data_IF_450171879253
#
_entry.id   IF_450171879253
#
_cell.length_a   1.000
_cell.length_b   1.000
_cell.length_c   1.000
_cell.angle_alpha   90.00
_cell.angle_beta   90.00
_cell.angle_gamma   90.00
#
_symmetry.space_group_name_H-M   'P 1'
#
loop_
_entity.id
_entity.type
_entity.pdbx_description
1 polymer ?
#
# COMPACT_ATOMS: atom_id res chain seq x y z
N UNK A 1 -19.47 7.73 -18.13
CA UNK A 1 -19.48 7.59 -16.83
C UNK A 1 -18.51 6.83 -16.62
N UNK A 2 -17.79 7.19 -15.67
CA UNK A 2 -16.55 6.10 -14.63
C UNK A 2 -17.19 5.48 -13.77
N UNK A 3 -17.08 4.13 -13.54
CA UNK A 3 -17.44 3.33 -12.43
C UNK A 3 -16.46 3.89 -11.10
N UNK A 4 -17.42 4.27 -9.80
CA UNK A 4 -16.75 4.35 -8.78
C UNK A 4 -16.10 3.39 -8.34
N UNK A 5 -14.75 2.91 -8.58
CA UNK A 5 -14.00 1.64 -7.92
C UNK A 5 -12.95 1.80 -8.37
N UNK A 6 -11.50 1.25 -7.59
CA UNK A 6 -10.50 1.35 -7.30
C UNK A 6 -10.27 -0.56 -8.04
N UNK A 7 -9.51 -0.78 -8.91
CA UNK A 7 -9.07 -2.25 -9.32
C UNK A 7 -7.77 -2.31 -9.11
N UNK A 8 -6.92 -1.49 -9.67
CA UNK A 8 -5.53 -1.85 -9.52
C UNK A 8 -4.75 -1.01 -9.28
N UNK A 9 -3.10 -1.14 -8.61
CA UNK A 9 -2.81 0.33 -8.36
C UNK A 9 -1.54 -0.18 -9.16
N UNK A 10 -0.55 0.59 -9.70
CA UNK A 10 0.36 0.06 -10.60
C UNK A 10 1.64 1.14 -9.87
N UNK A 11 2.96 0.10 -9.19
CA UNK A 11 3.83 0.74 -9.03
C UNK A 11 4.56 0.36 -10.38
N UNK A 12 5.38 1.52 -10.67
CA UNK A 12 6.77 0.83 -11.76
C UNK A 12 7.74 1.16 -11.24
N UNK A 13 9.09 0.19 -11.01
CA UNK A 13 10.65 0.17 -10.87
C UNK A 13 11.80 -0.63 -11.55
N UNK A 14 12.37 0.01 -10.87
CA UNK A 14 14.02 -0.38 -12.03
C UNK A 14 14.10 -1.71 -11.17
N UNK A 15 13.60 -2.82 -10.41
CA UNK A 15 13.76 -3.93 -9.73
C UNK A 15 12.23 -4.86 -9.49
N UNK A 16 11.92 -5.56 -10.25
CA UNK A 16 11.13 -6.06 -10.16
C UNK A 16 10.93 -6.99 -9.15
N UNK A 17 12.25 -8.41 -8.93
CA UNK A 17 12.12 -8.96 -7.73
C UNK A 17 12.40 -8.71 -6.91
N UNK A 18 13.24 -7.43 -6.41
CA UNK A 18 13.70 -6.71 -4.87
C UNK A 18 12.22 -6.55 -4.44
N UNK A 19 11.27 -5.88 -5.30
CA UNK A 19 10.20 -5.18 -4.73
C UNK A 19 9.03 -5.87 -4.34
N UNK A 20 9.51 -7.11 -5.40
CA UNK A 20 8.34 -8.51 -4.71
C UNK A 20 8.95 -9.03 -3.83
N UNK A 21 10.05 -9.68 -3.62
CA UNK A 21 10.68 -10.22 -2.77
C UNK A 21 10.70 -9.01 -0.92
N UNK A 22 10.52 -8.07 -1.36
CA UNK A 22 10.18 -6.79 -0.33
C UNK A 22 8.86 -7.30 0.24
N UNK A 23 7.70 -7.14 -0.30
CA UNK A 23 6.28 -7.33 -0.35
C UNK A 23 5.42 -9.11 0.06
N UNK A 24 6.58 -10.17 -0.49
CA UNK A 24 6.57 -11.61 0.39
C UNK A 24 7.14 -11.47 1.74
N UNK A 25 8.33 -10.28 2.01
CA UNK A 25 8.72 -10.18 3.33
C UNK A 25 7.74 -9.78 4.57
N UNK A 26 6.88 -8.81 4.07
CA UNK A 26 5.49 -8.69 4.44
C UNK A 26 4.14 -9.15 4.80
N UNK A 27 4.82 -10.99 4.20
CA UNK A 27 3.59 -11.66 4.32
C UNK A 27 2.58 -12.10 3.14
N UNK A 28 2.74 -11.15 2.04
CA UNK A 28 1.70 -11.11 0.77
C UNK A 28 2.20 -12.21 0.23
N UNK A 29 1.23 -13.05 -0.03
CA UNK A 29 1.37 -14.09 -1.18
C UNK A 29 1.28 -13.21 -2.97
N UNK A 30 1.88 -13.76 -3.76
CA UNK A 30 2.04 -13.07 -5.36
C UNK A 30 1.50 -14.18 -5.78
N UNK A 31 0.58 -13.56 -6.61
CA UNK A 31 -0.53 -14.70 -7.67
C UNK A 31 0.03 -14.97 -8.76
N UNK A 32 1.46 -14.86 -8.84
CA UNK A 32 1.63 -15.86 -10.06
C UNK A 32 3.07 -15.93 -9.79
N UNK A 33 4.01 -16.87 -10.37
CA UNK A 33 5.10 -17.31 -10.17
C UNK A 33 6.39 -15.51 -10.12
N UNK A 34 7.62 -15.93 -9.81
CA UNK A 34 8.66 -14.92 -10.34
C UNK A 34 8.39 -14.61 -11.88
N UNK A 35 8.93 -13.21 -11.72
CA UNK A 35 9.19 -12.95 -13.10
C UNK A 35 10.35 -11.33 -13.04
N UNK A 36 11.06 -11.49 -14.18
CA UNK A 36 12.37 -10.22 -13.62
C UNK A 36 11.35 -8.77 -14.59
N UNK A 37 10.19 -8.95 -14.92
CA UNK A 37 9.43 -7.86 -15.43
C UNK A 37 8.15 -7.63 -15.03
N UNK A 38 7.31 -8.52 -14.21
CA UNK A 38 6.24 -7.61 -13.58
C UNK A 38 5.87 -9.17 -12.37
N UNK A 39 5.09 -8.15 -11.59
CA UNK A 39 4.60 -8.80 -10.10
C UNK A 39 3.15 -8.74 -10.05
N UNK A 40 2.85 -9.10 -9.33
CA UNK A 40 1.06 -8.87 -9.22
C UNK A 40 0.74 -10.03 -7.86
N UNK A 41 0.22 -8.87 -6.71
CA UNK A 41 -0.71 -9.45 -5.43
C UNK A 41 -2.07 -9.43 -5.65
N UNK A 42 -2.75 -9.85 -5.14
CA UNK A 42 -4.20 -9.72 -5.15
C UNK A 42 -4.48 -9.18 -3.44
N UNK A 43 -4.88 -8.08 -3.31
CA UNK A 43 -5.13 -7.01 -2.08
C UNK A 43 -6.59 -7.39 -1.61
N UNK A 44 -7.16 -7.40 -0.78
CA UNK A 44 -8.90 -6.83 -0.63
C UNK A 44 -9.21 -5.51 -1.11
N UNK A 45 -9.85 -6.50 -2.03
CA UNK A 45 -10.58 -5.08 -2.73
C UNK A 45 -9.85 -4.83 -4.12
N UNK A 46 -8.50 -4.70 -4.67
CA UNK A 46 -7.71 -4.44 -5.27
C UNK A 46 -6.49 -5.36 -5.75
N UNK A 47 -6.04 -4.85 -7.09
CA UNK A 47 -4.84 -5.52 -7.64
C UNK A 47 -3.61 -4.73 -7.22
N UNK A 48 -2.59 -4.94 -6.51
CA UNK A 48 -0.68 -4.35 -6.53
C UNK A 48 -0.07 -5.26 -7.72
N UNK A 49 -0.14 -4.23 -9.07
CA UNK A 49 0.66 -4.76 -10.05
C UNK A 49 2.69 -4.14 -9.90
N UNK A 50 3.13 -4.44 -10.26
CA UNK A 50 4.57 -3.92 -10.07
C UNK A 50 5.21 -4.42 -11.35
N UNK A 51 5.74 -3.15 -12.31
CA UNK A 51 6.42 -3.38 -13.58
C UNK A 51 7.43 -2.59 -13.85
N UNK A 52 8.18 -3.19 -14.75
CA UNK A 52 9.59 -2.15 -15.10
C UNK A 52 9.40 -1.09 -16.21
N UNK A 53 10.07 0.10 -15.96
CA UNK A 53 9.53 1.36 -17.12
C UNK A 53 8.81 0.91 -18.49
N UNK A 54 10.22 -0.44 -18.83
CA UNK A 54 9.86 -1.01 -20.01
C UNK A 54 8.20 -1.21 -20.35
N UNK A 55 8.34 -2.67 -19.31
CA UNK A 55 6.87 -3.04 -19.62
C UNK A 55 6.07 -2.46 -19.46
N UNK A 56 5.66 -1.42 -18.19
CA UNK A 56 4.95 -0.98 -18.28
C UNK A 56 4.35 0.45 -19.33
N UNK A 57 5.69 0.78 -20.20
CA UNK A 57 5.70 1.55 -21.79
C UNK A 57 4.75 2.68 -21.29
N UNK A 58 5.27 3.89 -22.31
CA UNK A 58 5.17 5.03 -22.22
C UNK A 58 3.73 5.44 -21.58
N UNK A 59 2.72 4.67 -22.00
CA UNK A 59 1.12 4.96 -21.79
C UNK A 59 1.44 5.19 -20.23
N UNK A 60 2.09 4.13 -19.61
CA UNK A 60 2.43 4.56 -17.91
C UNK A 60 3.38 5.44 -17.58
N UNK A 61 4.40 5.12 -17.91
CA UNK A 61 5.69 6.06 -17.03
C UNK A 61 5.66 7.31 -17.90
N UNK A 62 5.46 7.44 -18.77
CA UNK A 62 5.44 8.72 -19.55
C UNK A 62 4.21 9.89 -18.15
N UNK A 63 3.16 9.44 -18.24
CA UNK A 63 2.34 10.43 -17.34
C UNK A 63 2.83 10.50 -16.01
N UNK A 64 3.80 9.32 -15.02
CA UNK A 64 4.07 9.41 -14.31
C UNK A 64 5.42 10.26 -13.98
N UNK A 65 5.87 9.99 -15.00
CA UNK A 65 6.93 11.43 -14.72
C UNK A 65 6.95 12.65 -14.97
N UNK A 66 5.75 12.92 -15.84
CA UNK A 66 5.47 14.21 -16.62
C UNK A 66 4.94 15.40 -15.02
N UNK A 67 4.62 14.72 -13.90
CA UNK A 67 4.42 15.13 -12.65
C UNK A 67 5.33 15.53 -11.85
N UNK A 68 6.69 15.17 -12.51
CA UNK A 68 7.66 15.64 -11.59
C UNK A 68 7.91 14.66 -9.83
N UNK A 69 8.85 14.77 -9.40
CA UNK A 69 9.74 13.49 -8.41
C UNK A 69 9.65 13.43 -7.01
N UNK A 70 9.13 15.11 -6.82
CA UNK A 70 9.81 15.82 -5.30
C UNK A 70 8.17 15.56 -4.66
N UNK A 71 7.50 15.46 -4.56
CA UNK A 71 6.30 15.48 -3.47
C UNK A 71 4.82 13.80 -4.66
N UNK A 72 4.94 12.74 -4.45
CA UNK A 72 4.08 11.81 -4.41
C UNK A 72 2.62 12.22 -4.04
N UNK A 73 1.69 12.60 -4.39
CA UNK A 73 0.86 13.25 -3.84
C UNK A 73 -0.63 11.86 -3.66
N UNK A 74 -0.20 11.19 -2.99
CA UNK A 74 -1.29 9.50 -2.98
C UNK A 74 -0.30 8.97 -1.72
N UNK A 75 -0.75 8.21 -0.84
CA UNK A 75 -0.42 7.46 0.16
C UNK A 75 -1.09 6.23 -0.50
N UNK A 76 -0.50 5.10 -0.12
CA UNK A 76 -0.91 3.37 0.28
C UNK A 76 -1.34 3.48 1.61
N UNK A 77 -2.77 2.78 1.57
CA UNK A 77 -3.12 2.25 3.35
C UNK A 77 -3.46 1.05 3.36
N UNK A 78 -3.27 0.35 4.63
CA UNK A 78 -3.28 -0.77 5.33
C UNK A 78 -4.25 -0.86 6.44
N UNK A 79 -5.85 -0.71 6.49
CA UNK A 79 -6.50 -0.59 7.63
C UNK A 79 -6.45 -2.05 8.85
N UNK A 80 -6.20 -2.09 9.96
CA UNK A 80 -6.34 -2.72 10.97
C UNK A 80 -7.60 -2.90 11.82
N UNK A 81 -7.81 -3.51 12.87
CA UNK A 81 -8.95 -3.81 13.95
C UNK A 81 -8.88 -3.52 15.21
N UNK A 82 -7.74 -3.16 15.58
CA UNK A 82 -7.05 -2.70 16.45
C UNK A 82 -5.53 -1.77 16.88
N UNK A 83 -5.42 -0.89 17.58
CA UNK A 83 -4.07 -0.26 17.88
C UNK A 83 -3.09 -1.48 17.92
N UNK A 84 -2.97 -2.08 18.48
CA UNK A 84 -1.73 -3.30 18.46
C UNK A 84 -1.36 -3.64 17.27
N UNK A 85 -2.17 -4.11 16.53
CA UNK A 85 -1.86 -4.68 15.05
C UNK A 85 -1.10 -3.67 14.84
N UNK A 86 -1.28 -1.93 14.59
CA UNK A 86 -0.50 -1.13 13.81
C UNK A 86 1.26 -1.25 14.13
N UNK A 87 1.17 -1.33 15.36
CA UNK A 87 2.66 -1.34 16.03
C UNK A 87 3.15 -2.42 15.31
N UNK A 88 2.24 -3.91 15.85
CA UNK A 88 2.88 -5.22 14.79
C UNK A 88 2.93 -5.40 13.86
N UNK A 89 2.23 -4.38 13.07
CA UNK A 89 2.50 -4.34 11.14
C UNK A 89 3.67 -3.56 11.18
N UNK A 90 4.42 -2.06 11.45
CA UNK A 90 4.80 -1.72 11.74
C UNK A 90 6.54 -1.95 12.18
N UNK A 91 6.45 -3.08 13.26
CA UNK A 91 7.48 -3.89 13.43
C UNK A 91 7.93 -5.40 12.28
N UNK A 92 6.54 -5.37 11.65
CA UNK A 92 6.67 -6.45 10.70
C UNK A 92 7.62 -5.70 9.71
N UNK A 93 6.84 -4.23 9.01
CA UNK A 93 7.67 -3.91 8.21
C UNK A 93 9.11 -3.30 8.29
N UNK A 94 9.27 -2.86 9.20
CA UNK A 94 11.04 -2.88 9.89
C UNK A 94 11.58 -4.01 9.51
N UNK A 95 11.37 -4.88 10.13
CA UNK A 95 11.83 -6.59 9.88
C UNK A 95 12.24 -7.09 8.44
N UNK A 96 11.30 -6.87 7.56
CA UNK A 96 11.20 -6.64 6.34
C UNK A 96 12.38 -5.87 5.61
N UNK A 97 12.65 -4.85 6.21
CA UNK A 97 13.69 -4.18 5.80
C UNK A 97 13.30 -2.43 5.39
N UNK A 98 11.81 -2.67 5.26
CA UNK A 98 10.94 -0.95 4.96
C UNK A 98 11.81 0.12 5.88
N UNK A 99 11.58 1.10 4.86
CA UNK A 99 11.96 2.79 6.04
C UNK A 99 11.16 3.26 6.89
N UNK A 100 11.09 2.80 8.05
CA UNK A 100 9.80 3.80 8.38
C UNK A 100 9.91 5.14 8.42
N UNK A 101 9.00 5.72 8.06
CA UNK A 101 8.79 7.35 8.10
C UNK A 101 8.23 8.00 9.26
N UNK A 102 7.19 7.19 9.75
CA UNK A 102 6.52 7.82 11.17
C UNK A 102 6.35 6.35 11.91
N UNK A 103 6.66 6.42 13.29
CA UNK A 103 6.38 5.38 14.28
C UNK A 103 5.08 5.58 14.79
N UNK A 104 4.33 4.32 15.00
CA UNK A 104 2.91 4.45 15.25
C UNK A 104 2.74 5.37 16.62
N UNK A 105 1.66 5.96 16.30
CA UNK A 105 0.99 7.26 17.33
C UNK A 105 -0.41 7.11 17.74
N UNK A 106 -0.71 7.39 18.77
CA UNK A 106 -1.91 7.93 18.94
C UNK A 106 -2.51 9.34 18.29
N UNK A 107 -3.19 9.25 17.23
CA UNK A 107 -3.97 10.02 16.57
C UNK A 107 -5.24 11.07 17.62
N UNK A 108 -5.55 12.47 17.45
CA UNK A 108 -6.08 13.09 18.14
C UNK A 108 -7.83 12.63 17.91
N UNK A 109 -7.45 11.80 16.73
CA UNK A 109 -9.38 11.85 16.56
C UNK A 109 -9.01 9.82 17.17
N UNK A 110 -8.84 9.94 18.19
CA UNK A 110 -8.54 8.72 18.85
C UNK A 110 -8.16 7.49 18.09
N UNK A 111 -7.36 7.00 16.55
CA UNK A 111 -6.81 6.27 15.98
C UNK A 111 -5.50 6.05 16.16
N UNK A 112 -4.55 5.24 15.46
CA UNK A 112 -3.69 4.71 15.99
C UNK A 112 -2.98 4.71 14.50
N UNK A 113 -1.69 5.12 14.08
CA UNK A 113 -1.62 5.11 12.78
C UNK A 113 0.35 5.21 12.83
N UNK A 114 1.18 4.47 11.83
CA UNK A 114 2.66 4.95 11.32
C UNK A 114 2.70 4.39 10.04
N UNK A 115 3.72 4.76 9.42
CA UNK A 115 3.95 5.10 8.24
C UNK A 115 5.26 4.19 7.58
N UNK A 116 5.60 3.83 6.33
CA UNK A 116 6.86 3.00 6.27
C UNK A 116 6.91 3.18 4.97
N UNK A 117 8.07 3.22 4.14
CA UNK A 117 8.36 3.12 2.52
C UNK A 117 9.00 1.58 2.09
N UNK A 118 8.09 1.38 1.13
CA UNK A 118 8.86 -0.21 0.47
C UNK A 118 10.33 0.89 -0.26
N UNK A 119 11.25 -0.08 -0.55
CA UNK A 119 12.46 -0.11 -1.37
C UNK A 119 12.36 0.81 -2.24
N UNK A 120 11.19 1.22 -3.09
CA UNK A 120 11.17 2.53 -4.03
C UNK A 120 10.48 3.74 -3.64
N UNK A 121 10.63 3.49 -2.41
CA UNK A 121 9.76 5.11 -1.74
C UNK A 121 8.49 5.19 -1.89
N UNK A 122 7.85 4.40 -1.77
CA UNK A 122 6.18 4.37 -1.93
C UNK A 122 5.85 4.14 -0.26
N UNK A 123 4.97 5.62 -0.36
CA UNK A 123 4.58 5.29 1.30
C UNK A 123 3.49 4.61 1.71
N UNK A 124 3.43 3.77 2.30
CA UNK A 124 2.49 3.04 2.99
C UNK A 124 2.05 3.46 4.22
N UNK A 125 0.67 3.86 4.94
CA UNK A 125 -0.05 4.33 6.34
C UNK A 125 -0.64 2.64 6.43
N UNK A 126 -0.41 2.14 8.07
CA UNK A 126 -0.79 1.33 8.32
C UNK A 126 -1.50 1.88 9.69
N UNK A 127 -2.77 1.88 9.55
CA UNK A 127 -3.54 2.42 10.80
C UNK A 127 -4.95 2.01 11.49
N UNK A 128 -5.00 2.27 12.81
CA UNK A 128 -6.90 1.73 13.32
C UNK A 128 -7.33 2.87 13.07
N UNK A 129 -8.84 2.60 12.66
CA UNK A 129 -10.09 3.73 12.41
C UNK A 129 -10.91 3.47 13.23
N UNK A 130 -11.27 4.21 14.66
CA UNK A 130 -12.29 3.58 15.28
C UNK A 130 -13.94 3.44 14.77
N UNK A 131 -14.58 2.69 15.59
CA UNK A 131 -15.61 2.12 14.94
C UNK A 131 -15.50 1.80 12.93
N UNK A 132 -14.80 1.68 12.28
CA UNK A 132 -14.66 0.51 11.13
C UNK A 132 -14.79 -0.88 11.57
N UNK A 133 -14.72 -1.66 10.44
CA UNK A 133 -14.36 -3.29 10.86
C UNK A 133 -14.17 -3.42 9.11
N UNK A 134 -13.33 -4.50 9.30
CA UNK A 134 -13.13 -5.16 8.08
C UNK A 134 -13.99 -6.19 7.31
N UNK A 135 -14.73 -6.32 6.13
CA UNK A 135 -15.15 -7.21 5.54
C UNK A 135 -14.60 -8.66 5.82
N UNK A 136 -15.18 -9.84 5.12
CA UNK A 136 -14.42 -10.65 4.78
C UNK A 136 -13.27 -10.85 3.74
N UNK A 137 -13.55 -9.87 2.38
CA UNK A 137 -12.62 -9.53 1.84
C UNK A 137 -11.68 -8.43 2.52
N UNK A 138 -11.88 -7.97 3.39
CA UNK A 138 -10.78 -7.11 3.96
C UNK A 138 -10.90 -5.60 3.52
N UNK A 139 -12.37 -5.25 2.82
CA UNK A 139 -12.73 -3.68 2.64
C UNK A 139 -13.04 -3.51 3.51
N UNK A 140 -12.85 -2.06 3.79
CA UNK A 140 -13.25 -1.15 5.00
C UNK A 140 -14.29 -0.89 4.52
N UNK A 141 -15.26 -1.12 5.70
CA UNK A 141 -16.66 -0.70 6.16
C UNK A 141 -16.57 0.62 7.11
N UNK A 142 -17.36 1.70 6.84
CA UNK A 142 -17.28 2.52 7.98
C UNK A 142 -18.18 2.87 8.36
N UNK A 143 -18.64 3.54 10.00
CA UNK A 143 -19.92 3.39 10.39
C UNK A 143 -21.04 4.09 9.28
N UNK A 144 -21.92 4.01 9.85
CA UNK A 144 -23.39 5.12 9.44
C UNK A 144 -23.18 6.00 10.01
N UNK A 145 -22.89 7.52 9.21
CA UNK A 145 -23.37 8.94 9.49
C UNK A 145 -21.42 9.07 9.66
N UNK A 146 -20.66 8.59 10.13
CA UNK A 146 -18.69 8.84 9.82
C UNK A 146 -18.75 10.08 8.79
N UNK A 147 -19.09 10.88 8.33
CA UNK A 147 -19.21 11.78 7.12
C UNK A 147 -17.67 11.96 7.31
N UNK A 148 -16.17 11.57 6.86
CA UNK A 148 -14.77 11.61 6.47
C UNK A 148 -14.85 13.40 7.35
N UNK A 149 -13.33 13.08 8.45
CA UNK A 149 -12.99 14.13 8.94
C UNK A 149 -12.45 14.66 7.78
#
# INVERSE_FOLDING_TARGET
>A
MIPARLNVVTLVTGDVLAQRAFYESLGWRPAMPPRPDFARFTLGGAHLTIWTEEEAGPEVAEPLRALGNDFRRFALAVAVERKDQVDAAIDGARRAGARIVTEPEDKVWGGRSGNFADPEGNVWEVVFIPGTRLDEGGMLAWPEGAGGA
#
